data_IF_878784127645
#
_entry.id   IF_878784127645
#
_cell.length_a   1.000
_cell.length_b   1.000
_cell.length_c   1.000
_cell.angle_alpha   90.00
_cell.angle_beta   90.00
_cell.angle_gamma   90.00
#
_symmetry.space_group_name_H-M   'P 1'
#
loop_
_entity.id
_entity.type
_entity.pdbx_description
1 polymer ?
#
# COMPACT_ATOMS: atom_id res chain seq x y z
N UNK A 1 -15.74 19.40 -55.14
CA UNK A 1 -15.43 19.15 -54.20
C UNK A 1 -15.42 17.34 -53.63
N UNK A 2 -14.42 16.49 -53.57
CA UNK A 2 -14.69 15.29 -53.80
C UNK A 2 -14.61 14.80 -52.21
N UNK A 3 -15.60 13.80 -52.19
CA UNK A 3 -15.82 12.87 -50.92
C UNK A 3 -14.86 11.96 -51.07
N UNK A 4 -14.42 11.15 -49.79
CA UNK A 4 -13.59 9.59 -49.71
C UNK A 4 -14.33 9.01 -49.71
N UNK A 5 -14.25 7.66 -50.24
CA UNK A 5 -14.90 6.69 -50.10
C UNK A 5 -15.15 5.85 -48.68
N UNK A 6 -16.13 5.08 -48.09
CA UNK A 6 -15.94 4.59 -46.82
C UNK A 6 -15.16 3.38 -46.69
N UNK A 7 -14.55 3.32 -45.29
CA UNK A 7 -13.92 2.12 -44.76
C UNK A 7 -14.27 1.10 -44.79
N UNK A 8 -13.93 -0.53 -45.38
CA UNK A 8 -14.18 -1.67 -44.97
C UNK A 8 -13.67 -2.06 -43.17
N UNK A 9 -14.55 -2.19 -42.13
CA UNK A 9 -14.42 -2.64 -40.90
C UNK A 9 -14.52 -4.21 -40.82
N UNK A 10 -13.31 -4.92 -40.85
CA UNK A 10 -13.60 -6.51 -40.83
C UNK A 10 -14.48 -6.77 -39.10
N UNK A 11 -15.03 -7.31 -39.29
CA UNK A 11 -16.00 -8.40 -38.30
C UNK A 11 -15.30 -9.83 -37.86
N UNK A 12 -15.02 -9.53 -36.97
CA UNK A 12 -14.54 -10.89 -36.78
C UNK A 12 -15.54 -11.83 -35.75
N UNK A 13 -16.12 -12.98 -36.34
CA UNK A 13 -16.78 -13.77 -35.61
C UNK A 13 -16.16 -14.63 -34.89
N UNK A 14 -16.47 -14.60 -33.49
CA UNK A 14 -16.21 -15.52 -32.75
C UNK A 14 -17.16 -17.20 -32.61
N UNK A 15 -16.39 -18.31 -32.93
CA UNK A 15 -17.24 -18.98 -32.79
C UNK A 15 -17.02 -19.69 -31.48
N UNK A 16 -18.49 -20.07 -30.94
CA UNK A 16 -19.41 -20.48 -29.74
C UNK A 16 -18.74 -21.99 -30.27
N UNK A 17 -18.02 -22.68 -28.84
CA UNK A 17 -17.28 -23.81 -28.76
C UNK A 17 -18.34 -24.08 -27.48
N UNK A 18 -18.88 -25.29 -28.22
CA UNK A 18 -19.92 -26.62 -27.26
C UNK A 18 -18.75 -27.82 -26.73
N UNK A 19 -18.83 -27.85 -25.41
CA UNK A 19 -18.00 -28.79 -24.81
C UNK A 19 -19.23 -28.88 -24.06
N UNK A 20 -19.97 -30.14 -24.03
CA UNK A 20 -19.53 -31.86 -23.51
C UNK A 20 -19.87 -32.42 -22.43
N UNK A 21 -20.84 -32.66 -22.36
CA UNK A 21 -21.92 -33.65 -21.49
C UNK A 21 -20.30 -35.18 -21.04
N UNK A 22 -20.24 -34.96 -19.89
CA UNK A 22 -19.34 -36.20 -19.10
C UNK A 22 -19.59 -35.90 -17.61
N UNK A 23 -20.82 -37.09 -17.65
CA UNK A 23 -21.31 -37.39 -16.21
C UNK A 23 -20.06 -38.66 -15.58
N UNK A 24 -19.31 -38.13 -14.54
CA UNK A 24 -19.19 -39.31 -14.05
C UNK A 24 -18.63 -38.80 -12.50
N UNK A 25 -19.90 -39.56 -11.52
CA UNK A 25 -20.06 -39.93 -9.85
C UNK A 25 -19.20 -39.90 -9.28
N UNK A 26 -19.21 -39.38 -7.69
CA UNK A 26 -18.39 -39.20 -6.94
C UNK A 26 -18.79 -38.66 -4.92
N UNK A 27 -19.50 -39.40 -4.68
CA UNK A 27 -19.83 -39.05 -3.10
C UNK A 27 -19.92 -38.05 -2.64
N UNK A 28 -20.66 -37.74 -1.81
CA UNK A 28 -21.42 -36.58 -0.43
C UNK A 28 -19.70 -37.23 0.73
N UNK A 29 -19.31 -36.70 1.77
CA UNK A 29 -20.01 -37.04 2.90
C UNK A 29 -20.24 -35.68 3.56
N UNK A 30 -21.53 -35.55 4.30
CA UNK A 30 -22.25 -35.55 5.36
C UNK A 30 -21.25 -34.24 6.21
N UNK A 31 -21.91 -33.13 6.34
CA UNK A 31 -22.53 -32.23 6.95
C UNK A 31 -22.03 -32.84 8.24
N UNK A 32 -21.61 -32.37 8.95
CA UNK A 32 -20.90 -32.20 11.14
C UNK A 32 -20.36 -30.81 11.05
N UNK A 33 -21.48 -30.04 11.56
CA UNK A 33 -21.23 -28.79 12.09
C UNK A 33 -20.96 -28.90 13.94
N UNK A 34 -19.67 -28.85 14.35
CA UNK A 34 -19.41 -28.65 16.06
C UNK A 34 -18.68 -27.25 15.99
N UNK A 35 -19.76 -26.87 16.69
CA UNK A 35 -19.61 -25.29 17.30
C UNK A 35 -18.62 -26.06 18.74
N UNK A 36 -17.41 -25.63 19.09
CA UNK A 36 -16.84 -25.37 20.22
C UNK A 36 -15.42 -24.21 20.20
N UNK A 37 -16.28 -23.19 20.64
CA UNK A 37 -15.70 -22.56 21.67
C UNK A 37 -13.92 -22.13 21.69
N UNK A 38 -14.00 -20.63 21.09
CA UNK A 38 -12.38 -20.02 22.52
C UNK A 38 -12.84 -18.56 22.42
N UNK A 39 -12.88 -18.63 23.88
CA UNK A 39 -12.90 -16.98 24.45
C UNK A 39 -11.81 -16.61 24.47
N UNK A 40 -11.05 -15.38 24.00
CA UNK A 40 -10.19 -14.47 24.21
C UNK A 40 -10.20 -13.27 24.56
N UNK A 41 -10.68 -12.89 25.69
CA UNK A 41 -9.93 -11.60 26.44
C UNK A 41 -9.53 -10.51 25.71
N UNK A 42 -10.01 -9.44 25.72
CA UNK A 42 -10.04 -7.85 25.90
C UNK A 42 -9.19 -7.52 26.85
N UNK A 43 -8.30 -7.55 27.44
CA UNK A 43 -7.48 -6.52 28.13
C UNK A 43 -5.76 -6.09 27.21
N UNK A 44 -6.24 -4.58 27.24
CA UNK A 44 -4.96 -3.58 26.97
C UNK A 44 -5.48 -2.40 26.80
N UNK A 45 -6.21 -1.64 27.89
CA UNK A 45 -5.83 -0.04 28.43
C UNK A 45 -4.63 0.20 28.83
N UNK A 46 -3.90 1.02 27.89
CA UNK A 46 -2.57 1.61 28.35
C UNK A 46 -2.83 2.32 30.36
N UNK A 47 -1.60 2.53 31.02
CA UNK A 47 -1.19 2.59 32.04
C UNK A 47 -1.15 4.17 32.07
N UNK A 48 -1.30 5.00 33.04
CA UNK A 48 -0.56 5.59 33.36
C UNK A 48 -0.06 6.06 34.91
N UNK A 49 0.92 5.86 35.25
CA UNK A 49 1.87 5.89 36.34
C UNK A 49 1.86 7.36 37.04
N UNK A 50 1.38 8.11 37.37
CA UNK A 50 2.44 9.79 37.65
C UNK A 50 2.82 9.51 39.17
N UNK A 51 3.99 9.78 39.14
CA UNK A 51 4.68 10.25 40.32
C UNK A 51 5.30 11.25 39.96
N UNK A 52 4.55 11.91 41.25
CA UNK A 52 5.04 13.77 41.48
C UNK A 52 6.38 13.81 42.49
N UNK A 53 7.11 14.60 42.33
CA UNK A 53 8.32 15.08 42.99
C UNK A 53 8.44 14.82 44.63
N UNK A 54 9.41 14.70 45.58
CA UNK A 54 9.90 15.40 47.09
C UNK A 54 11.12 15.64 47.01
N UNK A 55 11.54 16.91 46.71
CA UNK A 55 12.88 17.29 47.23
C UNK A 55 13.25 17.37 48.53
N UNK A 56 14.61 17.26 48.85
CA UNK A 56 15.50 18.20 50.04
C UNK A 56 16.79 18.11 49.14
N UNK A 57 17.12 19.51 49.56
CA UNK A 57 18.50 20.20 49.56
C UNK A 57 18.97 20.91 50.76
N UNK A 58 20.22 20.45 50.69
CA UNK A 58 21.68 21.12 51.10
C UNK A 58 22.86 20.60 50.89
N UNK A 59 24.00 21.06 50.15
CA UNK A 59 24.05 22.51 50.37
C UNK A 59 26.06 22.53 50.54
N UNK A 60 26.38 22.66 49.91
CA UNK A 60 27.89 23.14 49.38
C UNK A 60 28.93 22.50 49.71
N UNK A 61 29.99 22.51 49.45
CA UNK A 61 31.47 23.37 49.35
C UNK A 61 32.14 22.86 48.42
N UNK A 62 32.59 23.86 47.67
CA UNK A 62 33.66 23.73 46.39
C UNK A 62 34.98 23.83 47.29
N UNK A 63 36.09 23.02 46.82
CA UNK A 63 37.46 23.60 46.49
C UNK A 63 38.39 22.38 46.36
N UNK A 64 39.06 22.28 45.55
CA UNK A 64 39.86 22.27 44.45
C UNK A 64 40.83 23.31 44.19
N UNK A 65 42.25 22.51 44.97
CA UNK A 65 43.00 23.89 44.83
C UNK A 65 44.46 23.00 45.03
N UNK A 66 44.99 22.57 44.35
CA UNK A 66 46.63 22.60 44.05
C UNK A 66 46.99 21.96 42.72
N UNK A 67 47.35 23.06 41.32
CA UNK A 67 48.18 23.64 41.22
C UNK A 67 49.22 23.12 40.29
N UNK A 68 49.04 23.71 39.31
CA UNK A 68 50.16 24.77 38.56
C UNK A 68 50.87 23.60 37.77
N UNK A 69 51.69 23.98 36.65
CA UNK A 69 51.11 25.07 35.52
C UNK A 69 51.29 24.39 34.24
N UNK A 70 51.00 24.41 32.80
CA UNK A 70 51.11 25.12 31.69
C UNK A 70 51.78 24.05 31.10
N UNK A 71 51.36 23.33 29.93
CA UNK A 71 52.07 23.30 28.52
C UNK A 71 51.08 22.73 27.67
N UNK A 72 50.50 23.31 27.50
CA UNK A 72 50.10 23.11 25.90
C UNK A 72 49.24 22.48 25.59
N UNK A 73 47.93 22.90 25.17
CA UNK A 73 46.24 22.10 24.50
C UNK A 73 46.76 22.64 23.27
N UNK A 74 46.66 21.62 22.24
CA UNK A 74 46.18 22.14 20.63
C UNK A 74 45.04 22.19 20.74
N UNK A 75 44.30 23.75 20.46
CA UNK A 75 43.18 23.66 20.14
C UNK A 75 42.38 22.66 19.18
N UNK A 76 41.01 22.07 18.78
CA UNK A 76 40.54 21.44 18.30
C UNK A 76 39.92 22.29 17.25
N UNK A 77 39.74 22.67 16.20
CA UNK A 77 39.54 23.90 15.01
C UNK A 77 38.36 22.85 14.65
N UNK A 78 36.93 23.07 14.82
CA UNK A 78 35.82 22.23 13.69
C UNK A 78 36.22 22.43 11.95
N UNK A 79 36.51 21.05 11.74
CA UNK A 79 35.84 21.27 10.36
C UNK A 79 37.18 20.03 9.97
N UNK A 80 37.43 19.22 9.50
CA UNK A 80 38.03 18.29 8.40
C UNK A 80 38.69 17.07 9.41
N UNK A 81 37.95 15.83 8.58
CA UNK A 81 38.60 14.47 8.75
C UNK A 81 39.63 13.80 9.68
N UNK A 82 39.32 13.57 11.36
CA UNK A 82 40.17 13.07 12.32
C UNK A 82 41.31 12.32 11.07
N UNK A 83 42.47 12.41 11.42
CA UNK A 83 43.39 11.86 11.55
C UNK A 83 44.61 12.19 12.77
N UNK A 84 44.14 10.78 13.61
CA UNK A 84 45.50 10.50 14.83
C UNK A 84 46.15 10.71 14.68
N UNK A 85 47.18 11.64 14.60
CA UNK A 85 48.53 11.74 14.64
C UNK A 85 48.93 11.26 16.16
N UNK A 86 49.52 9.83 16.33
CA UNK A 86 49.75 9.41 17.59
C UNK A 86 51.57 9.60 17.65
N UNK A 87 52.05 10.34 18.71
CA UNK A 87 53.52 10.21 18.55
C UNK A 87 53.96 9.43 19.60
N UNK A 88 54.57 7.93 19.17
CA UNK A 88 55.08 7.21 19.41
C UNK A 88 56.41 6.99 20.09
N UNK A 89 56.35 8.42 20.62
CA UNK A 89 58.31 8.62 21.29
C UNK A 89 58.39 7.69 22.31
N UNK A 90 57.13 7.49 23.36
CA UNK A 90 57.61 6.86 24.63
C UNK A 90 57.94 4.87 24.33
N UNK A 91 59.20 4.52 24.34
CA UNK A 91 59.16 3.44 24.48
C UNK A 91 59.03 2.48 25.65
N UNK A 92 58.42 2.02 26.12
CA UNK A 92 58.00 1.23 27.19
C UNK A 92 59.07 0.44 27.71
N UNK A 93 59.69 0.73 28.77
CA UNK A 93 61.15 -0.35 29.28
C UNK A 93 60.17 -0.85 29.82
N UNK A 94 60.02 -2.46 29.49
CA UNK A 94 59.75 -3.91 29.67
C UNK A 94 60.91 -4.13 30.72
N UNK A 95 61.12 -4.52 31.88
CA UNK A 95 62.20 -5.17 32.24
C UNK A 95 62.09 -6.43 32.42
N UNK A 96 62.54 -7.19 31.76
CA UNK A 96 63.19 -8.87 31.52
C UNK A 96 64.50 -8.95 31.29
N UNK A 97 64.42 -10.09 31.61
CA UNK A 97 65.55 -11.26 32.24
C UNK A 97 66.47 -11.43 30.78
N UNK A 98 67.40 -12.08 30.91
CA UNK A 98 68.21 -12.01 29.34
C UNK A 98 68.13 -13.04 28.86
N UNK A 99 67.34 -14.36 29.67
CA UNK A 99 66.29 -15.41 29.12
C UNK A 99 65.25 -15.11 28.50
N UNK A 100 64.25 -14.13 29.12
CA UNK A 100 63.25 -14.03 28.85
C UNK A 100 63.45 -13.30 27.40
N UNK A 101 64.52 -12.48 27.27
CA UNK A 101 64.86 -12.13 25.90
C UNK A 101 65.27 -12.82 25.23
N UNK A 102 66.08 -13.92 25.42
CA UNK A 102 66.20 -15.16 24.68
C UNK A 102 64.70 -15.61 24.14
N UNK A 103 63.85 -15.81 24.88
CA UNK A 103 62.41 -16.41 24.44
C UNK A 103 61.62 -15.86 23.49
N UNK A 104 61.81 -14.41 23.55
CA UNK A 104 60.93 -13.68 22.62
C UNK A 104 62.12 -12.97 21.55
N UNK A 105 63.22 -12.89 21.72
CA UNK A 105 63.90 -12.90 20.38
C UNK A 105 63.88 -14.44 19.25
N UNK A 106 63.77 -15.34 19.84
CA UNK A 106 63.53 -16.62 19.42
C UNK A 106 62.10 -16.95 18.93
N UNK A 107 61.03 -15.97 19.30
CA UNK A 107 59.80 -15.94 18.96
C UNK A 107 60.08 -15.45 17.87
N UNK A 108 60.01 -15.88 16.28
CA UNK A 108 59.98 -14.98 14.94
C UNK A 108 58.36 -14.04 14.72
N UNK A 109 58.50 -13.04 13.99
CA UNK A 109 57.73 -12.17 14.40
C UNK A 109 56.17 -12.90 13.68
N UNK A 110 55.97 -14.17 12.99
CA UNK A 110 55.47 -15.12 12.51
C UNK A 110 54.54 -16.04 13.56
N UNK A 111 55.20 -16.25 14.63
CA UNK A 111 54.83 -17.20 15.76
C UNK A 111 53.84 -16.40 16.36
N UNK A 112 54.54 -15.03 16.54
CA UNK A 112 53.85 -13.37 17.69
C UNK A 112 52.50 -13.26 16.50
N UNK A 113 52.84 -12.62 15.43
CA UNK A 113 51.53 -12.95 14.38
C UNK A 113 50.58 -14.06 14.57
N UNK A 114 50.77 -14.80 14.24
CA UNK A 114 49.98 -16.06 14.50
C UNK A 114 49.06 -16.35 15.63
N UNK A 115 49.56 -16.04 17.03
CA UNK A 115 48.82 -16.12 18.10
C UNK A 115 47.51 -15.95 18.43
N UNK A 116 48.26 -14.22 17.42
CA UNK A 116 47.46 -13.53 18.25
C UNK A 116 46.20 -13.18 16.58
N UNK A 117 46.52 -13.98 15.66
CA UNK A 117 45.02 -14.32 14.43
C UNK A 117 44.33 -15.94 14.65
N UNK A 118 44.99 -16.48 15.33
CA UNK A 118 44.40 -18.03 15.55
C UNK A 118 42.69 -17.76 16.78
N UNK A 119 43.20 -16.91 17.78
CA UNK A 119 42.02 -16.62 18.51
C UNK A 119 40.74 -16.06 17.69
N UNK A 120 41.25 -15.23 16.63
CA UNK A 120 39.90 -14.52 15.63
C UNK A 120 39.37 -15.33 14.70
N UNK A 121 40.45 -16.38 14.97
CA UNK A 121 39.91 -17.07 13.29
C UNK A 121 38.46 -17.91 13.28
N UNK A 122 38.22 -18.62 14.21
CA UNK A 122 36.86 -19.55 15.02
C UNK A 122 35.92 -18.87 15.42
N UNK A 123 35.93 -17.27 15.87
CA UNK A 123 34.64 -16.63 16.39
C UNK A 123 34.16 -15.79 14.64
N UNK A 124 34.87 -15.54 13.49
CA UNK A 124 34.83 -14.98 12.52
C UNK A 124 33.43 -15.84 11.53
N UNK A 125 34.17 -17.50 11.70
CA UNK A 125 33.15 -18.16 10.81
C UNK A 125 31.85 -18.65 11.44
N UNK A 126 31.72 -18.66 12.91
CA UNK A 126 30.36 -18.24 13.28
C UNK A 126 29.21 -17.34 12.91
N UNK A 127 30.09 -16.11 13.39
CA UNK A 127 29.19 -14.52 12.86
C UNK A 127 29.22 -14.95 11.59
N UNK A 128 29.92 -15.12 10.93
CA UNK A 128 29.51 -15.03 9.36
C UNK A 128 27.91 -15.99 9.05
N UNK A 129 28.27 -17.71 9.73
CA UNK A 129 27.43 -18.10 9.30
C UNK A 129 25.66 -17.77 9.62
N UNK A 130 25.62 -16.61 10.91
CA UNK A 130 25.16 -16.15 11.75
C UNK A 130 24.22 -15.20 11.05
N UNK A 131 25.27 -14.20 10.27
CA UNK A 131 25.22 -13.40 9.22
C UNK A 131 24.56 -13.79 8.07
N UNK A 132 24.48 -14.82 7.40
CA UNK A 132 24.06 -15.20 6.67
C UNK A 132 22.74 -16.06 6.41
N UNK A 133 22.28 -16.34 7.73
CA UNK A 133 20.91 -17.13 8.34
C UNK A 133 20.12 -15.81 8.65
N UNK A 134 20.73 -14.30 9.17
CA UNK A 134 19.84 -13.46 9.32
C UNK A 134 19.48 -12.66 7.74
N UNK A 135 20.56 -12.68 6.92
CA UNK A 135 20.64 -12.13 5.55
C UNK A 135 19.34 -12.99 4.86
N UNK A 136 19.26 -13.99 4.98
CA UNK A 136 18.26 -14.93 4.23
C UNK A 136 16.93 -14.47 4.73
N UNK A 137 16.70 -13.80 6.49
CA UNK A 137 15.40 -13.90 7.11
C UNK A 137 15.02 -13.01 6.52
N UNK A 138 16.04 -11.83 6.53
CA UNK A 138 15.91 -10.52 5.95
C UNK A 138 14.97 -10.76 4.38
N UNK A 139 15.41 -11.21 3.67
CA UNK A 139 15.32 -11.62 2.13
C UNK A 139 13.84 -11.86 2.21
N UNK A 140 13.54 -13.12 2.92
CA UNK A 140 12.20 -13.94 2.95
C UNK A 140 11.50 -13.12 3.71
N UNK A 141 11.72 -11.96 4.85
CA UNK A 141 10.43 -11.23 4.89
C UNK A 141 10.27 -9.95 4.15
N UNK A 142 11.34 -9.20 3.12
CA UNK A 142 11.11 -8.54 2.06
C UNK A 142 10.13 -9.25 1.18
N UNK A 143 10.63 -9.80 0.89
CA UNK A 143 9.28 -10.75 -0.13
C UNK A 143 8.28 -10.82 0.42
N UNK A 144 7.13 -11.47 1.44
CA UNK A 144 6.50 -11.20 2.32
C UNK A 144 5.68 -9.93 2.48
N UNK A 145 6.41 -8.78 2.66
CA UNK A 145 5.79 -7.83 2.49
C UNK A 145 5.21 -7.61 1.15
N UNK A 146 6.34 -7.38 0.23
CA UNK A 146 6.27 -7.10 -0.72
C UNK A 146 5.03 -7.86 -1.87
N UNK A 147 4.66 -8.87 -1.72
CA UNK A 147 3.53 -10.07 -1.95
C UNK A 147 2.21 -9.41 -0.92
N UNK A 148 2.31 -9.13 0.07
CA UNK A 148 1.20 -8.91 1.05
C UNK A 148 0.43 -7.46 0.38
N UNK A 149 1.60 -6.41 0.17
CA UNK A 149 1.64 -4.70 -0.26
C UNK A 149 0.24 -5.19 -1.90
N UNK A 150 1.47 -6.09 -2.73
CA UNK A 150 0.72 -6.23 -3.76
C UNK A 150 -0.99 -7.05 -4.03
N UNK A 151 -1.23 -7.52 -2.97
CA UNK A 151 -2.68 -8.65 -2.62
C UNK A 151 -3.26 -6.98 -1.88
N UNK A 152 -2.73 -6.39 -0.97
CA UNK A 152 -3.39 -5.47 -0.80
C UNK A 152 -4.11 -4.32 -1.94
N UNK A 153 -3.21 -4.27 -2.49
CA UNK A 153 -3.66 -2.58 -3.80
C UNK A 153 -4.48 -3.45 -4.31
N UNK A 154 -4.31 -5.22 -4.94
CA UNK A 154 -5.45 -5.86 -5.88
C UNK A 154 -6.97 -5.78 -4.98
N UNK A 155 -6.72 -5.66 -3.59
CA UNK A 155 -8.26 -5.82 -3.03
C UNK A 155 -8.93 -4.07 -3.11
N UNK A 156 -8.01 -3.40 -2.44
CA UNK A 156 -8.82 -2.15 -2.86
C UNK A 156 -9.02 -1.80 -4.14
N UNK A 157 -8.36 -1.97 -5.36
CA UNK A 157 -8.63 -1.98 -6.95
C UNK A 157 -9.82 -2.75 -6.91
N UNK A 158 -10.00 -3.98 -6.89
CA UNK A 158 -11.40 -5.02 -6.93
C UNK A 158 -12.53 -4.25 -6.19
N UNK A 159 -12.32 -3.79 -4.65
CA UNK A 159 -13.49 -2.91 -3.95
C UNK A 159 -13.79 -1.53 -5.02
N UNK A 160 -12.86 -0.85 -5.49
CA UNK A 160 -13.45 0.60 -5.96
C UNK A 160 -14.17 0.22 -7.41
N UNK A 161 -13.60 -0.94 -8.30
CA UNK A 161 -14.33 -1.37 -9.44
C UNK A 161 -15.48 -1.66 -9.05
N UNK A 162 -15.68 -2.33 -7.97
CA UNK A 162 -16.86 -2.96 -7.65
C UNK A 162 -17.95 -1.61 -7.49
N UNK A 163 -17.44 -0.89 -6.74
CA UNK A 163 -18.46 0.80 -6.40
C UNK A 163 -18.53 1.09 -7.74
N UNK A 164 -17.81 1.01 -8.63
CA UNK A 164 -17.64 2.00 -9.92
C UNK A 164 -19.12 1.09 -10.79
N UNK A 165 -18.67 -0.06 -10.58
CA UNK A 165 -19.92 -0.70 -11.49
C UNK A 165 -21.20 -0.77 -10.67
N UNK A 166 -21.50 -0.35 -9.47
CA UNK A 166 -22.66 -0.11 -8.72
C UNK A 166 -22.97 1.52 -9.10
N UNK A 167 -22.29 2.27 -9.27
CA UNK A 167 -22.70 3.83 -9.74
C UNK A 167 -23.14 3.24 -11.04
N UNK A 168 -22.60 2.98 -12.01
CA UNK A 168 -23.03 2.84 -13.57
C UNK A 168 -24.44 1.98 -13.65
N UNK A 169 -24.58 0.86 -13.13
CA UNK A 169 -25.95 0.15 -12.66
C UNK A 169 -26.85 1.17 -12.53
N UNK A 170 -26.90 1.97 -11.44
CA UNK A 170 -28.01 3.13 -10.71
C UNK A 170 -27.65 4.06 -12.19
N UNK A 171 -27.27 4.28 -12.83
CA UNK A 171 -27.13 5.13 -13.91
C UNK A 171 -27.65 4.89 -15.30
N UNK A 172 -27.71 3.47 -14.89
CA UNK A 172 -28.37 2.62 -16.45
C UNK A 172 -29.82 2.51 -16.16
N UNK A 173 -30.13 2.39 -14.69
CA UNK A 173 -31.36 2.69 -14.37
C UNK A 173 -32.55 3.82 -14.51
N UNK A 174 -31.60 4.95 -14.17
CA UNK A 174 -32.23 6.12 -14.21
C UNK A 174 -32.41 7.00 -15.29
N UNK A 175 -31.22 6.49 -16.73
CA UNK A 175 -31.24 6.58 -17.94
C UNK A 175 -32.91 6.04 -18.25
N UNK A 176 -32.94 5.07 -17.75
CA UNK A 176 -34.02 4.05 -18.35
C UNK A 176 -35.29 4.46 -17.81
N UNK A 177 -35.33 4.85 -16.73
CA UNK A 177 -36.78 5.42 -16.40
C UNK A 177 -37.02 7.08 -16.48
N UNK A 178 -36.03 7.46 -16.85
CA UNK A 178 -36.45 9.07 -17.91
C UNK A 178 -36.85 9.01 -19.18
N UNK A 179 -36.08 7.60 -19.86
CA UNK A 179 -36.58 7.44 -21.13
C UNK A 179 -38.17 6.51 -21.32
N UNK A 180 -38.37 6.13 -19.90
CA UNK A 180 -39.84 5.49 -19.70
C UNK A 180 -40.98 6.79 -19.54
N UNK A 181 -40.16 8.15 -18.78
CA UNK A 181 -41.11 8.68 -18.30
C UNK A 181 -41.16 9.85 -20.27
N UNK A 182 -40.43 10.33 -20.70
CA UNK A 182 -40.48 10.92 -22.01
C UNK A 182 -41.62 10.37 -22.67
N UNK A 183 -41.32 9.41 -23.24
CA UNK A 183 -42.25 8.08 -23.67
C UNK A 183 -43.76 8.79 -23.82
N UNK A 184 -43.90 8.38 -22.36
CA UNK A 184 -45.24 8.49 -21.87
C UNK A 184 -45.47 9.94 -21.89
N UNK A 185 -44.90 11.09 -21.58
CA UNK A 185 -45.55 12.45 -21.76
C UNK A 185 -45.60 12.87 -23.84
N UNK A 186 -44.72 12.09 -24.23
CA UNK A 186 -44.69 12.26 -25.89
C UNK A 186 -45.92 11.72 -26.73
N UNK A 187 -46.18 10.54 -25.78
CA UNK A 187 -47.42 10.12 -26.12
C UNK A 187 -48.44 10.63 -25.72
N UNK A 188 -49.09 10.62 -24.66
CA UNK A 188 -49.87 11.71 -24.32
C UNK A 188 -50.14 13.38 -24.73
N UNK A 189 -48.67 13.68 -24.79
CA UNK A 189 -48.70 15.16 -26.05
C UNK A 189 -49.47 15.09 -27.08
N UNK A 190 -48.84 13.57 -28.07
CA UNK A 190 -49.22 13.27 -29.52
C UNK A 190 -51.12 13.00 -29.57
N UNK A 191 -51.45 12.31 -28.30
CA UNK A 191 -52.70 11.80 -28.27
C UNK A 191 -53.49 12.76 -28.17
N UNK A 192 -53.16 14.05 -27.11
CA UNK A 192 -53.74 15.67 -26.68
C UNK A 192 -54.05 16.07 -28.22
N UNK A 193 -53.21 16.42 -29.36
CA UNK A 193 -52.81 16.62 -30.03
C UNK A 193 -54.40 16.16 -31.49
N UNK A 194 -54.09 14.84 -31.56
CA UNK A 194 -54.63 14.26 -32.35
C UNK A 194 -56.42 14.32 -31.81
N UNK A 195 -56.63 14.59 -30.38
CA UNK A 195 -58.05 15.28 -30.04
C UNK A 195 -57.99 16.68 -30.39
N UNK A 196 -57.31 17.62 -30.16
CA UNK A 196 -57.50 19.19 -30.67
C UNK A 196 -57.82 18.88 -32.62
N UNK A 197 -57.27 17.88 -33.06
CA UNK A 197 -57.57 18.14 -34.94
C UNK A 197 -59.13 17.44 -34.61
N UNK A 198 -59.36 16.62 -34.27
CA UNK A 198 -60.84 16.16 -34.44
C UNK A 198 -61.90 17.07 -33.89
N UNK A 199 -61.61 17.91 -33.09
CA UNK A 199 -62.65 18.90 -32.19
C UNK A 199 -62.24 19.76 -33.14
N UNK A 200 -61.71 20.07 -34.09
CA UNK A 200 -61.64 21.41 -35.24
C UNK A 200 -61.81 20.85 -36.42
N UNK A 201 -62.14 19.51 -37.02
CA UNK A 201 -62.51 18.89 -38.08
C UNK A 201 -64.07 18.98 -37.62
N UNK A 202 -64.07 18.68 -36.16
CA UNK A 202 -66.05 18.40 -36.44
C UNK A 202 -66.62 19.60 -36.16
N UNK A 203 -65.90 20.84 -35.92
CA UNK A 203 -66.54 22.32 -35.95
C UNK A 203 -66.33 22.82 -37.04
N UNK A 204 -65.55 22.24 -38.17
CA UNK A 204 -65.56 22.90 -39.60
C UNK A 204 -66.70 22.42 -40.33
N UNK A 205 -66.71 20.71 -40.14
CA UNK A 205 -68.19 20.23 -40.57
C UNK A 205 -69.28 21.02 -40.84
N UNK A 206 -69.49 21.23 -38.63
CA UNK A 206 -70.64 22.11 -39.08
C UNK A 206 -70.61 23.42 -39.24
N UNK A 207 -69.95 24.00 -39.42
CA UNK A 207 -69.90 25.49 -40.44
C UNK A 207 -70.42 25.39 -41.70
N UNK A 208 -69.77 24.52 -41.99
CA UNK A 208 -69.62 23.84 -43.99
C UNK A 208 -71.48 23.52 -43.83
N UNK A 209 -72.13 22.70 -42.53
CA UNK A 209 -73.39 22.97 -42.91
C UNK A 209 -74.51 23.63 -42.59
N UNK A 210 -73.95 25.17 -41.61
CA UNK A 210 -74.92 25.82 -41.43
C UNK A 210 -74.34 26.64 -42.92
N UNK A 211 -73.36 27.36 -43.68
CA UNK A 211 -72.96 28.18 -44.68
C UNK A 211 -73.66 26.95 -45.88
N UNK A 212 -74.09 25.61 -46.24
CA UNK A 212 -75.01 25.29 -46.82
C UNK A 212 -76.47 25.22 -46.67
N UNK A 213 -76.78 25.68 -45.44
CA UNK A 213 -78.54 25.77 -45.33
C UNK A 213 -78.61 27.54 -45.57
N UNK A 214 -78.16 28.27 -45.26
CA UNK A 214 -77.94 29.72 -45.90
C UNK A 214 -78.18 29.93 -47.08
N UNK A 215 -77.40 29.26 -47.88
CA UNK A 215 -77.53 29.12 -49.49
C UNK A 215 -78.54 28.80 -50.19
N UNK A 216 -79.62 27.95 -49.26
CA UNK A 216 -80.98 27.43 -49.43
C UNK A 216 -81.93 28.24 -49.74
N UNK A 217 -81.77 29.20 -48.66
CA UNK A 217 -82.94 30.05 -48.25
C UNK A 217 -83.04 31.31 -49.40
N UNK A 218 -82.12 31.74 -50.49
CA UNK A 218 -82.32 32.50 -51.34
C UNK A 218 -82.74 32.22 -52.67
N UNK A 219 -83.92 31.09 -52.77
CA UNK A 219 -84.59 30.98 -53.87
C UNK A 219 -86.03 30.91 -53.75
#
# INVERSE_FOLDING_TARGET
MSVPPPRKTNFCASKKKTIGDSSLKGRDPRSAFTSQAAQVRKNLVVSPLEKKKKSHKEGEQSSLKRSRRLGGSPRHLTGGIFRPEFHVSHKPKFHMSSSEHAIVGQLSEKNITNVVTNKEHWEAADVQAELAKEKKIYSDLCARLEALTATHKGVELALQHKALIAKLSKADNEIKALNDSIMIVHEEGFNKALRQESEIFERLNHWEMFETADLGLNC
#
